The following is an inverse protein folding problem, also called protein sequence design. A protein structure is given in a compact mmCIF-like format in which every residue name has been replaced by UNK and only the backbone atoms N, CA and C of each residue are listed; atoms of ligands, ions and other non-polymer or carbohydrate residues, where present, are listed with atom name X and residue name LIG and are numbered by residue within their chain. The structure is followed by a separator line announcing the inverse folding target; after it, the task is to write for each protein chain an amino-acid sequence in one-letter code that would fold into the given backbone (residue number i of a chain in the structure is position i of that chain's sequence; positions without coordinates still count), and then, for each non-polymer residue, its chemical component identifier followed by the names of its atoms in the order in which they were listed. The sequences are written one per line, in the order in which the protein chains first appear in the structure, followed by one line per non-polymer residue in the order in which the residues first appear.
data_IF_338613499652
#
_entry.id   IF_338613499652
#
_cell.length_a   1.000
_cell.length_b   1.000
_cell.length_c   1.000
_cell.angle_alpha   90.00
_cell.angle_beta   90.00
_cell.angle_gamma   90.00
#
_symmetry.space_group_name_H-M   'P 1'
#
loop_
_entity.id
_entity.type
_entity.pdbx_description
1 polymer ?
#
# COMPACT_ATOMS: atom_id res chain seq x y z
N UNK A 1 -15.64 -7.59 3.31
CA UNK A 1 -14.74 -6.26 1.95
C UNK A 1 -14.75 -7.83 0.68
N UNK A 2 -14.30 -8.96 1.12
CA UNK A 2 -14.36 -9.99 -0.38
C UNK A 2 -15.83 -9.80 -0.54
N UNK A 3 -16.81 -10.33 0.12
CA UNK A 3 -18.38 -10.79 0.19
C UNK A 3 -18.86 -9.68 -0.47
N UNK A 4 -18.68 -8.13 -0.51
CA UNK A 4 -19.45 -7.07 -0.79
C UNK A 4 -19.38 -6.95 -2.13
N UNK A 5 -17.19 -6.64 -2.35
CA UNK A 5 -17.14 -6.74 -3.95
C UNK A 5 -17.20 -7.80 -4.65
N UNK A 6 -17.29 -8.74 -4.27
CA UNK A 6 -18.10 -10.11 -4.94
C UNK A 6 -19.81 -10.17 -5.23
N UNK A 7 -20.36 -9.20 -4.46
CA UNK A 7 -22.12 -9.03 -4.55
C UNK A 7 -21.92 -7.71 -5.68
N UNK A 8 -21.03 -7.02 -5.69
CA UNK A 8 -21.17 -5.72 -6.32
C UNK A 8 -20.90 -6.14 -7.90
N UNK A 9 -19.55 -6.86 -7.84
CA UNK A 9 -19.41 -7.42 -9.31
C UNK A 9 -20.42 -7.85 -10.25
N UNK A 10 -20.72 -8.92 -9.32
CA UNK A 10 -21.97 -9.71 -9.95
C UNK A 10 -23.62 -8.84 -10.29
N UNK A 11 -23.97 -8.11 -9.33
CA UNK A 11 -25.58 -7.39 -9.42
C UNK A 11 -25.25 -6.05 -10.08
N UNK A 12 -24.24 -5.09 -9.50
CA UNK A 12 -24.20 -3.61 -10.08
C UNK A 12 -23.32 -3.31 -11.38
N UNK A 13 -22.35 -4.12 -11.48
CA UNK A 13 -21.18 -3.84 -12.70
C UNK A 13 -22.16 -3.67 -14.43
N UNK A 14 -22.03 -3.02 -15.16
CA UNK A 14 -22.30 -3.65 -15.99
C UNK A 14 -21.60 -4.25 -16.99
N UNK A 15 -21.97 -5.09 -18.32
CA UNK A 15 -21.62 -6.13 -18.66
C UNK A 15 -20.00 -5.44 -19.51
N UNK A 16 -20.29 -3.79 -20.15
CA UNK A 16 -19.05 -3.11 -20.54
C UNK A 16 -18.03 -3.27 -19.89
N UNK A 17 -18.58 -2.65 -18.25
CA UNK A 17 -17.27 -2.43 -17.08
C UNK A 17 -17.08 -4.00 -16.80
N UNK A 18 -17.65 -5.09 -16.50
CA UNK A 18 -16.87 -6.37 -16.69
C UNK A 18 -15.93 -6.34 -18.04
N UNK A 19 -16.44 -6.40 -19.39
CA UNK A 19 -15.19 -6.27 -20.04
C UNK A 19 -13.87 -5.78 -20.34
N UNK A 20 -14.31 -4.15 -19.73
CA UNK A 20 -13.08 -3.72 -19.61
C UNK A 20 -11.83 -3.92 -18.38
N UNK A 21 -12.71 -4.63 -17.43
CA UNK A 21 -12.06 -4.96 -16.22
C UNK A 21 -11.25 -6.45 -16.78
N UNK A 22 -11.75 -7.21 -17.76
CA UNK A 22 -11.23 -8.16 -18.14
C UNK A 22 -10.18 -8.08 -19.22
N UNK A 23 -10.22 -7.13 -19.68
CA UNK A 23 -9.25 -6.49 -20.67
C UNK A 23 -8.05 -5.86 -20.01
N UNK A 24 -8.56 -5.10 -18.94
CA UNK A 24 -7.01 -4.32 -17.85
C UNK A 24 -6.76 -5.37 -17.28
N UNK A 25 -6.97 -6.89 -16.38
CA UNK A 25 -6.11 -7.16 -15.59
C UNK A 25 -5.83 -8.70 -16.38
N UNK A 26 -6.12 -8.63 -17.88
CA UNK A 26 -5.21 -9.49 -18.41
C UNK A 26 -3.82 -8.76 -19.50
N UNK A 27 -4.00 -7.61 -18.87
CA UNK A 27 -2.56 -7.12 -19.29
C UNK A 27 -1.51 -7.07 -17.89
N UNK A 28 -2.05 -7.47 -16.78
CA UNK A 28 -1.29 -6.91 -15.43
C UNK A 28 -1.16 -8.83 -15.18
N UNK A 29 0.11 -9.47 -15.76
CA UNK A 29 0.21 -10.39 -15.38
C UNK A 29 1.01 -10.67 -13.33
N UNK A 30 0.85 -11.64 -13.26
CA UNK A 30 1.39 -11.63 -11.89
C UNK A 30 2.23 -13.00 -11.63
N UNK A 31 3.08 -13.02 -10.73
CA UNK A 31 4.14 -13.88 -10.21
C UNK A 31 3.50 -14.92 -9.35
N UNK A 32 3.51 -15.91 -9.74
CA UNK A 32 2.73 -17.20 -8.91
C UNK A 32 3.93 -17.72 -7.75
N UNK A 33 3.67 -18.45 -6.72
CA UNK A 33 4.60 -18.77 -6.15
C UNK A 33 5.97 -19.54 -7.06
N UNK A 34 5.92 -20.35 -7.78
CA UNK A 34 6.90 -20.63 -8.81
C UNK A 34 7.69 -20.11 -9.12
N UNK A 35 7.10 -18.77 -9.64
CA UNK A 35 7.54 -17.80 -10.67
C UNK A 35 7.21 -18.03 -12.01
N UNK A 36 6.15 -18.39 -12.00
CA UNK A 36 5.03 -18.74 -13.22
C UNK A 36 4.45 -17.49 -13.39
N UNK A 37 4.38 -16.55 -14.81
CA UNK A 37 3.22 -15.65 -15.03
C UNK A 37 1.78 -16.26 -15.04
N UNK A 38 0.89 -15.43 -14.35
CA UNK A 38 -0.65 -16.12 -14.09
C UNK A 38 -1.40 -14.53 -14.38
N UNK A 39 -2.11 -14.82 -15.67
CA UNK A 39 -3.01 -13.61 -15.79
C UNK A 39 -4.44 -13.63 -14.89
N UNK A 40 -5.04 -12.22 -14.93
CA UNK A 40 -5.75 -12.14 -13.66
C UNK A 40 -7.31 -12.09 -14.59
N UNK A 41 -8.29 -12.58 -13.79
CA UNK A 41 -9.01 -12.85 -14.15
C UNK A 41 -10.12 -11.16 -14.40
N UNK A 42 -10.60 -10.28 -14.71
CA UNK A 42 -11.43 -8.87 -14.66
C UNK A 42 -11.62 -9.25 -13.23
N UNK A 43 -12.67 -10.03 -12.71
CA UNK A 43 -13.02 -10.43 -11.38
C UNK A 43 -12.60 -10.20 -10.19
N UNK A 44 -10.99 -11.29 -10.82
CA UNK A 44 -9.78 -10.93 -9.60
C UNK A 44 -8.87 -9.07 -9.69
N UNK A 45 -8.76 -8.61 -10.86
CA UNK A 45 -8.60 -7.29 -10.90
C UNK A 45 -9.33 -6.37 -10.11
N UNK A 46 -10.73 -6.33 -10.14
CA UNK A 46 -11.45 -5.67 -9.77
C UNK A 46 -11.56 -6.28 -8.52
N UNK A 47 -11.59 -7.18 -7.67
CA UNK A 47 -11.25 -6.94 -6.14
C UNK A 47 -10.16 -6.88 -5.66
N UNK A 48 -9.03 -7.30 -6.21
CA UNK A 48 -7.58 -6.61 -6.05
C UNK A 48 -7.42 -5.12 -6.00
N UNK A 49 -7.81 -4.19 -6.77
CA UNK A 49 -7.79 -3.12 -6.67
C UNK A 49 -8.50 -2.13 -5.79
N UNK A 50 -10.05 -3.01 -5.87
CA UNK A 50 -11.16 -2.08 -4.54
C UNK A 50 -11.01 -2.96 -3.36
N UNK A 51 -9.64 -3.98 -3.10
CA UNK A 51 -9.46 -3.73 -1.90
C UNK A 51 -8.77 -2.63 -1.21
N UNK A 52 -7.65 -2.14 -1.83
CA UNK A 52 -6.98 -1.48 -1.59
C UNK A 52 -7.43 0.16 -1.63
N UNK A 53 -8.50 0.58 -2.55
CA UNK A 53 -9.53 1.48 -2.02
C UNK A 53 -10.18 1.85 -0.97
N UNK A 54 -11.37 0.69 -0.95
CA UNK A 54 -11.37 0.34 0.79
C UNK A 54 -10.96 0.40 1.58
N UNK A 55 -9.64 0.02 2.05
CA UNK A 55 -8.83 0.10 2.81
C UNK A 55 -8.08 0.99 3.14
N UNK A 56 -7.97 2.48 2.52
CA UNK A 56 -7.71 3.38 2.04
C UNK A 56 -9.28 4.80 2.90
N UNK A 57 -10.29 4.02 2.83
CA UNK A 57 -11.50 4.96 2.63
C UNK A 57 -11.83 5.65 2.07
N UNK A 58 -11.45 5.06 0.11
CA UNK A 58 -12.23 5.39 -0.85
C UNK A 58 -13.24 4.30 -1.28
N UNK A 59 -13.51 5.26 -2.52
CA UNK A 59 -15.07 4.73 -2.95
C UNK A 59 -14.83 3.86 -4.21
N UNK A 60 -15.44 2.47 -4.30
CA UNK A 60 -15.07 1.60 -5.42
C UNK A 60 -15.18 1.83 -6.10
N UNK A 61 -14.04 1.76 -7.24
CA UNK A 61 -14.07 2.28 -8.74
C UNK A 61 -14.77 0.95 -9.40
N UNK A 62 -15.67 1.41 -10.33
CA UNK A 62 -16.63 0.66 -11.33
C UNK A 62 -16.04 0.19 -12.24
N UNK A 63 -15.44 1.38 -13.19
CA UNK A 63 -14.02 1.12 -14.13
C UNK A 63 -12.57 0.86 -13.68
N UNK A 64 -12.17 0.33 -14.58
CA UNK A 64 -10.65 -0.23 -14.55
C UNK A 64 -9.90 0.77 -14.65
N UNK A 65 -8.51 0.80 -13.70
CA UNK A 65 -7.95 2.10 -14.23
C UNK A 65 -6.99 2.18 -15.41
N UNK A 66 -6.90 3.24 -15.96
CA UNK A 66 -6.69 3.66 -17.05
C UNK A 66 -5.28 4.41 -17.79
N UNK A 67 -4.56 4.85 -16.11
CA UNK A 67 -3.53 5.54 -16.31
C UNK A 67 -2.62 4.36 -15.47
N UNK A 68 -1.38 4.49 -15.49
CA UNK A 68 -0.29 3.68 -15.36
C UNK A 68 -0.11 4.11 -13.78
N UNK A 69 0.59 2.94 -12.88
CA UNK A 69 0.95 3.33 -11.66
C UNK A 69 1.60 4.88 -11.40
N UNK A 70 1.41 5.32 -9.86
CA UNK A 70 1.97 6.23 -9.78
C UNK A 70 3.65 6.01 -9.44
N UNK A 71 4.36 7.05 -9.74
CA UNK A 71 5.82 7.32 -9.75
C UNK A 71 5.80 7.08 -8.22
N UNK A 72 7.45 5.93 -8.12
CA UNK A 72 7.99 5.24 -6.79
C UNK A 72 8.35 6.82 -5.68
N UNK A 73 8.39 6.59 -4.34
CA UNK A 73 8.69 7.72 -3.88
C UNK A 73 10.73 7.84 -4.36
N UNK A 74 10.78 8.75 -4.47
CA UNK A 74 12.30 8.92 -4.62
C UNK A 74 13.17 8.26 -3.30
N UNK A 75 13.10 9.11 -2.16
CA UNK A 75 13.71 8.73 -1.04
C UNK A 75 12.57 8.35 0.55
N UNK A 76 12.80 7.64 1.27
CA UNK A 76 12.17 7.27 2.70
C UNK A 76 13.13 7.09 3.89
N UNK A 77 13.01 7.75 4.56
CA UNK A 77 13.11 7.32 5.90
C UNK A 77 12.41 6.98 7.30
N UNK A 78 12.72 6.37 8.10
CA UNK A 78 11.48 6.02 9.08
C UNK A 78 12.23 6.48 10.50
N UNK A 79 11.88 7.02 11.44
CA UNK A 79 12.38 7.12 13.09
C UNK A 79 11.23 6.90 13.67
N UNK A 80 11.58 5.80 14.34
CA UNK A 80 10.60 5.65 16.06
C UNK A 80 10.79 6.39 17.03
N UNK A 81 9.47 7.52 16.62
CA UNK A 81 10.07 8.48 17.81
C UNK A 81 9.07 8.35 19.16
N UNK A 82 8.22 7.38 19.15
CA UNK A 82 7.84 7.10 20.22
C UNK A 82 7.67 5.52 20.25
N UNK A 83 6.52 4.97 21.35
CA UNK A 83 6.48 3.70 21.41
C UNK A 83 5.44 3.00 20.47
N UNK A 84 4.61 3.96 20.21
CA UNK A 84 3.48 3.93 18.97
C UNK A 84 3.53 4.79 17.85
N UNK A 85 4.65 5.36 17.81
CA UNK A 85 4.80 6.57 16.99
C UNK A 85 5.89 6.25 15.86
N UNK A 86 6.17 6.88 14.49
CA UNK A 86 7.25 7.01 13.92
C UNK A 86 6.79 8.16 12.84
N UNK A 87 8.09 8.70 12.70
CA UNK A 87 7.84 9.56 11.73
C UNK A 87 8.76 9.69 10.36
N UNK A 88 7.76 9.49 9.37
CA UNK A 88 8.31 8.64 8.08
C UNK A 88 8.82 9.90 7.17
N UNK A 89 9.73 10.08 6.59
CA UNK A 89 10.42 11.26 6.00
C UNK A 89 10.53 10.81 4.30
N UNK A 90 9.93 11.80 3.67
CA UNK A 90 9.87 11.33 2.06
C UNK A 90 10.58 13.00 1.52
N UNK A 91 11.22 12.48 0.25
CA UNK A 91 11.42 13.84 -0.51
C UNK A 91 10.95 14.33 -1.38
N UNK A 92 9.56 13.60 -1.69
CA UNK A 92 8.69 14.12 -2.27
C UNK A 92 7.88 14.55 -1.58
N UNK A 93 7.96 15.99 -0.61
CA UNK A 93 6.69 16.64 -0.16
C UNK A 93 6.28 18.05 -1.05
N UNK A 94 4.91 18.47 -0.65
CA UNK A 94 4.05 17.16 -0.62
C UNK A 94 4.04 16.46 -1.69
N UNK A 95 3.15 15.26 -1.50
CA UNK A 95 2.28 14.62 -2.18
C UNK A 95 1.41 14.96 -3.55
N UNK A 96 1.32 14.99 -4.48
CA UNK A 96 0.35 14.84 -5.23
C UNK A 96 -1.24 15.25 -4.95
N UNK A 97 -1.72 15.75 -5.36
CA UNK A 97 -3.22 16.24 -4.85
C UNK A 97 -4.25 14.91 -4.49
N UNK A 98 -3.76 13.96 -5.24
CA UNK A 98 -4.80 12.73 -5.86
C UNK A 98 -3.85 11.91 -5.00
N UNK A 99 -2.50 11.92 -4.42
CA UNK A 99 -1.68 11.02 -3.94
C UNK A 99 -1.76 10.50 -2.35
N UNK A 100 -1.53 9.76 -1.74
CA UNK A 100 -1.42 9.43 -0.35
C UNK A 100 -0.17 8.53 -0.20
N UNK A 101 0.85 8.16 1.19
CA UNK A 101 1.31 7.59 1.10
C UNK A 101 0.82 6.01 1.77
N UNK A 102 1.06 4.95 1.90
CA UNK A 102 0.83 3.77 2.30
C UNK A 102 2.15 3.32 3.02
N UNK A 103 1.82 3.19 4.86
CA UNK A 103 3.08 2.56 4.96
C UNK A 103 2.91 1.05 5.71
N UNK A 104 3.89 0.27 5.59
CA UNK A 104 4.04 -1.44 5.98
C UNK A 104 4.62 -1.01 7.17
N UNK A 105 5.20 -2.11 8.30
CA UNK A 105 5.92 -2.65 9.28
C UNK A 105 5.54 -4.08 9.12
N UNK A 106 7.21 -4.56 9.89
CA UNK A 106 7.40 -6.02 10.50
C UNK A 106 6.71 -5.31 11.82
N UNK A 107 7.09 -6.57 12.36
CA UNK A 107 6.77 -7.30 13.52
C UNK A 107 8.03 -6.59 14.62
N UNK A 108 8.04 -5.80 15.65
CA UNK A 108 9.32 -5.07 16.18
C UNK A 108 9.88 -6.57 16.53
N UNK A 109 11.48 -6.48 16.74
CA UNK A 109 12.13 -7.65 16.85
C UNK A 109 13.84 -7.28 17.39
N UNK A 110 13.99 -8.14 17.64
CA UNK A 110 15.17 -8.13 19.22
C UNK A 110 16.35 -8.44 18.18
N UNK A 111 17.39 -8.06 17.68
CA UNK A 111 18.52 -8.33 17.13
C UNK A 111 18.34 -8.53 15.63
N UNK A 112 19.19 -9.02 14.71
CA UNK A 112 19.28 -8.85 13.34
C UNK A 112 18.20 -9.45 12.39
N UNK A 113 17.54 -9.98 12.61
CA UNK A 113 16.32 -10.41 11.86
C UNK A 113 16.33 -9.41 10.77
N UNK A 114 15.68 -9.65 9.27
CA UNK A 114 15.52 -8.76 8.47
C UNK A 114 14.23 -9.61 7.65
N UNK A 115 12.97 -9.31 8.24
CA UNK A 115 11.57 -9.53 8.28
C UNK A 115 11.68 -9.25 6.40
N UNK A 116 10.91 -9.82 5.36
CA UNK A 116 9.88 -9.54 3.90
C UNK A 116 9.09 -9.09 3.89
N UNK A 117 8.61 -8.27 3.20
CA UNK A 117 7.11 -7.63 2.87
C UNK A 117 6.23 -8.44 3.27
N UNK A 118 6.28 -10.17 2.74
CA UNK A 118 5.14 -10.90 3.27
C UNK A 118 4.73 -10.71 4.50
N UNK A 119 5.79 -10.39 5.38
CA UNK A 119 5.88 -10.93 7.29
C UNK A 119 5.69 -9.43 7.52
N UNK A 120 5.40 -8.32 6.95
CA UNK A 120 4.69 -6.85 7.54
C UNK A 120 3.64 -6.79 7.35
N UNK A 121 2.47 -5.72 8.20
CA UNK A 121 1.26 -5.28 8.21
C UNK A 121 1.48 -3.72 7.99
N UNK A 122 -0.22 -3.78 7.28
CA UNK A 122 -0.09 -2.31 7.03
C UNK A 122 -0.34 -1.50 8.55
N UNK A 123 0.24 -0.09 8.32
CA UNK A 123 0.25 1.11 9.17
C UNK A 123 -0.87 1.75 9.15
N UNK A 124 -1.07 1.99 7.96
CA UNK A 124 -1.88 3.31 7.41
C UNK A 124 -1.99 3.58 6.20
N UNK A 125 -2.97 4.47 5.96
CA UNK A 125 -2.53 5.76 5.00
C UNK A 125 -2.31 7.35 5.28
N UNK A 126 -1.76 7.84 4.55
CA UNK A 126 -1.74 9.15 5.11
C UNK A 126 -3.18 9.87 4.32
N UNK A 127 -2.63 11.32 5.25
CA UNK A 127 -3.48 12.16 4.23
C UNK A 127 -3.51 12.77 2.57
N UNK A 128 -4.05 13.08 1.68
CA UNK A 128 -3.96 13.36 0.38
C UNK A 128 -2.80 14.04 0.61
N UNK A 129 -1.58 14.52 -0.32
CA UNK A 129 -0.79 15.49 -0.76
C UNK A 129 0.16 15.73 0.73
N UNK A 130 -0.02 14.57 1.46
CA UNK A 130 1.20 14.63 2.92
C UNK A 130 2.34 15.12 2.49
N UNK A 131 2.41 16.20 3.73
CA UNK A 131 3.80 16.68 3.33
C UNK A 131 4.90 15.65 4.54
N UNK A 132 5.71 16.08 4.15
CA UNK A 132 6.86 15.25 5.26
C UNK A 132 7.65 16.02 5.82
N UNK A 133 7.85 16.01 7.92
CA UNK A 133 7.27 14.22 7.95
C UNK A 133 6.26 13.54 8.25
N UNK A 134 5.54 12.75 8.10
CA UNK A 134 3.78 12.27 8.29
C UNK A 134 4.73 11.27 9.71
N UNK A 135 3.81 11.59 10.96
CA UNK A 135 3.98 10.98 12.04
C UNK A 135 2.87 9.88 12.34
N UNK A 136 3.41 8.60 11.60
CA UNK A 136 2.39 7.75 11.80
C UNK A 136 2.10 6.55 13.05
N UNK A 137 0.91 6.75 13.36
CA UNK A 137 0.74 5.79 14.64
C UNK A 137 0.87 3.98 13.78
N UNK A 138 2.00 3.67 14.88
CA UNK A 138 2.07 1.91 14.57
C UNK A 138 1.19 1.03 15.31
N UNK A 139 0.78 -0.02 14.52
CA UNK A 139 -0.56 -1.00 15.13
C UNK A 139 0.32 -1.76 16.51
N UNK A 140 1.39 -1.74 16.62
CA UNK A 140 2.42 -2.27 17.59
C UNK A 140 3.07 -1.28 18.51
N UNK A 141 3.56 -1.89 19.44
CA UNK A 141 4.38 -1.09 20.61
C UNK A 141 6.00 -1.49 20.01
N UNK A 142 6.47 -0.44 19.99
CA UNK A 142 7.99 -0.77 19.42
C UNK A 142 8.38 -0.26 20.86
N UNK A 143 9.56 -1.34 21.38
CA UNK A 143 10.20 -0.56 22.70
C UNK A 143 11.59 -0.58 22.56
N UNK A 144 12.31 0.42 23.10
CA UNK A 144 13.76 0.70 22.79
C UNK A 144 14.63 -0.64 22.19
N UNK A 145 15.76 0.19 21.48
CA UNK A 145 16.59 -1.20 20.65
C UNK A 145 15.50 -2.45 19.83
N UNK A 146 14.76 -2.35 19.62
CA UNK A 146 13.90 -2.93 18.59
C UNK A 146 13.83 -2.53 17.38
N UNK A 147 14.35 -3.50 16.49
CA UNK A 147 14.49 -3.44 14.95
C UNK A 147 13.18 -3.33 14.64
N UNK A 148 12.79 -2.34 13.43
CA UNK A 148 11.43 -2.37 12.31
C UNK A 148 12.28 -2.02 11.25
N UNK A 149 10.86 -2.68 10.20
CA UNK A 149 11.02 -2.92 8.79
C UNK A 149 10.39 -2.14 8.40
N UNK A 150 10.39 -0.86 8.10
CA UNK A 150 9.05 -0.39 7.62
C UNK A 150 9.04 -0.10 5.89
N UNK A 151 8.30 -0.95 4.98
CA UNK A 151 7.89 -0.33 3.53
C UNK A 151 6.73 0.53 2.95
N UNK A 152 7.16 1.63 2.26
CA UNK A 152 6.30 3.11 1.97
C UNK A 152 6.14 2.73 0.55
N UNK A 153 5.12 2.73 -0.16
CA UNK A 153 4.55 3.25 -1.53
C UNK A 153 3.85 4.22 -1.65
N UNK A 154 3.96 4.88 -2.79
CA UNK A 154 2.74 6.46 -3.29
C UNK A 154 1.35 5.35 -3.45
N UNK A 155 0.30 5.56 -2.92
CA UNK A 155 -0.98 5.24 -3.18
C UNK A 155 -1.77 6.18 -4.71
N UNK A 156 -2.36 6.05 -5.31
CA UNK A 156 -3.01 6.89 -5.94
C UNK A 156 -4.43 6.97 -5.64
N UNK A 157 -5.45 7.73 -5.26
CA UNK A 157 -6.98 7.71 -4.72
C UNK A 157 -7.74 7.15 -6.23
N UNK A 158 -7.10 7.96 -7.32
CA UNK A 158 -8.49 8.05 -8.58
C UNK A 158 -7.90 6.31 -9.36
N UNK A 159 -6.73 6.40 -9.20
CA UNK A 159 -6.69 4.32 -9.86
C UNK A 159 -6.62 3.53 -9.01
N UNK A 160 -6.50 3.97 -7.54
CA UNK A 160 -6.40 2.33 -6.66
C UNK A 160 -5.54 1.57 -7.06
N UNK A 161 -3.96 2.14 -7.42
CA UNK A 161 -2.77 1.88 -7.87
C UNK A 161 -1.31 2.26 -6.83
N UNK A 162 -0.34 1.26 -6.27
CA UNK A 162 0.19 1.70 -5.61
C UNK A 162 1.79 1.74 -6.98
N UNK A 163 2.69 2.39 -6.31
CA UNK A 163 3.79 2.36 -6.51
C UNK A 163 4.88 1.37 -6.36
N UNK A 164 6.03 1.19 -6.93
CA UNK A 164 7.30 0.35 -6.23
C UNK A 164 7.19 0.55 -4.54
N UNK A 165 7.27 -0.17 -3.71
CA UNK A 165 7.76 0.04 -2.51
C UNK A 165 9.39 0.63 -2.35
N UNK A 166 9.54 1.34 -1.19
CA UNK A 166 10.95 1.69 -0.68
C UNK A 166 11.07 0.72 0.63
N UNK A 167 11.86 0.57 1.00
CA UNK A 167 12.16 0.05 2.43
C UNK A 167 12.57 1.13 2.92
N UNK A 168 12.75 1.12 4.28
CA UNK A 168 13.48 2.04 5.59
C UNK A 168 13.83 1.13 6.83
N UNK A 169 14.79 0.85 7.44
CA UNK A 169 14.66 0.04 8.30
C UNK A 169 15.15 1.77 9.88
N UNK A 170 14.79 1.25 10.93
CA UNK A 170 15.14 1.96 12.28
C UNK A 170 15.31 1.15 13.31
N UNK A 171 15.79 1.60 14.17
CA UNK A 171 16.10 0.82 15.70
C UNK A 171 15.87 2.05 16.52
N UNK A 172 14.66 1.42 17.51
CA UNK A 172 13.77 2.37 18.05
C UNK A 172 15.17 3.10 19.37
N UNK A 173 15.56 4.08 19.42
CA UNK A 173 16.04 4.67 20.01
C UNK A 173 15.56 6.12 20.86
N UNK A 174 14.19 6.60 20.51
CA UNK A 174 13.26 7.46 20.95
C UNK A 174 14.04 8.90 20.80
N UNK A 175 14.89 9.27 20.14
CA UNK A 175 15.71 10.29 19.61
C UNK A 175 16.42 10.45 20.57
N UNK A 176 17.37 9.36 21.07
CA UNK A 176 18.55 9.48 22.55
C UNK A 176 20.12 9.62 22.04
#
# INVERSE_FOLDING_TARGET
LLSSLASQWSSLLTTEQRLAWNTWAGQQPKEGPLGNSINLTGINGFIWTNCHVLDAGDTILDDPPVDVAPNALLTMSADVSALTTADITFADTPLGATLRSVLFMSLPQSGEAEPNFKQCRIVGYSALAQASPWAATLPFPVLVDQKVIFFAAVYDNATGLFSQFLRAVDTADYGA
#
